data_IF_987040497889
#
_entry.id   IF_987040497889
#
_cell.length_a   1.000
_cell.length_b   1.000
_cell.length_c   1.000
_cell.angle_alpha   90.00
_cell.angle_beta   90.00
_cell.angle_gamma   90.00
#
_symmetry.space_group_name_H-M   'P 1'
#
loop_
_entity.id
_entity.type
_entity.pdbx_description
1 polymer ?
#
# COMPACT_ATOMS: atom_id res chain seq x y z
N UNK A 1 -62.50 -31.08 -53.43
CA UNK A 1 -61.31 -30.14 -53.31
C UNK A 1 -61.57 -30.11 -51.67
N UNK A 2 -60.39 -30.03 -50.70
CA UNK A 2 -59.15 -30.41 -50.85
C UNK A 2 -57.94 -31.24 -50.58
N UNK A 3 -57.25 -32.09 -50.92
CA UNK A 3 -56.38 -32.99 -51.04
C UNK A 3 -55.52 -33.13 -49.56
N UNK A 4 -55.84 -34.27 -48.93
CA UNK A 4 -54.97 -34.54 -47.49
C UNK A 4 -53.32 -34.93 -48.35
N UNK A 5 -52.37 -33.83 -48.40
CA UNK A 5 -50.78 -33.91 -48.69
C UNK A 5 -50.57 -34.94 -47.63
N UNK A 6 -49.88 -35.87 -48.09
CA UNK A 6 -48.93 -37.16 -47.59
C UNK A 6 -47.71 -36.41 -46.69
N UNK A 7 -47.36 -36.59 -45.68
CA UNK A 7 -46.13 -36.83 -45.21
C UNK A 7 -45.57 -37.72 -45.90
N UNK A 8 -43.57 -37.00 -46.61
CA UNK A 8 -43.20 -37.96 -47.33
C UNK A 8 -42.53 -38.13 -45.88
N UNK A 9 -41.71 -39.62 -45.69
CA UNK A 9 -40.69 -40.52 -45.01
C UNK A 9 -39.93 -39.94 -44.83
N UNK A 10 -39.17 -39.51 -46.23
CA UNK A 10 -37.93 -38.87 -46.40
C UNK A 10 -37.56 -37.14 -45.87
N UNK A 11 -38.82 -36.50 -45.34
CA UNK A 11 -38.55 -35.38 -45.04
C UNK A 11 -38.52 -35.79 -42.85
N UNK A 12 -39.11 -36.47 -42.49
CA UNK A 12 -39.21 -36.59 -41.14
C UNK A 12 -37.74 -37.08 -40.52
N UNK A 13 -37.28 -38.14 -41.26
CA UNK A 13 -35.54 -38.82 -41.54
C UNK A 13 -34.26 -37.81 -41.31
N UNK A 14 -34.49 -37.06 -42.16
CA UNK A 14 -33.90 -35.35 -42.26
C UNK A 14 -34.13 -34.57 -41.31
N UNK A 15 -35.16 -34.39 -40.57
CA UNK A 15 -35.25 -33.49 -39.24
C UNK A 15 -35.24 -34.77 -38.16
N UNK A 16 -34.91 -35.65 -38.11
CA UNK A 16 -34.30 -36.59 -37.14
C UNK A 16 -33.14 -36.48 -36.87
N UNK A 17 -31.86 -36.24 -37.89
CA UNK A 17 -30.43 -36.13 -37.94
C UNK A 17 -30.05 -35.02 -37.84
N UNK A 18 -31.01 -33.76 -37.40
CA UNK A 18 -30.29 -32.39 -36.88
C UNK A 18 -30.80 -31.99 -35.64
N UNK A 19 -31.39 -33.03 -34.87
CA UNK A 19 -31.19 -33.02 -33.30
C UNK A 19 -30.74 -34.19 -32.38
N UNK A 20 -29.74 -34.95 -33.15
CA UNK A 20 -29.19 -35.74 -32.83
C UNK A 20 -27.60 -35.54 -33.01
N UNK A 21 -26.92 -34.47 -33.36
CA UNK A 21 -25.39 -34.46 -33.18
C UNK A 21 -25.19 -33.53 -32.12
N UNK A 22 -26.10 -32.97 -31.12
CA UNK A 22 -25.82 -31.62 -30.03
C UNK A 22 -25.87 -32.80 -28.89
N UNK A 23 -25.85 -33.73 -28.63
CA UNK A 23 -25.59 -34.42 -27.40
C UNK A 23 -24.48 -35.55 -27.01
N UNK A 24 -23.12 -35.21 -28.31
CA UNK A 24 -22.12 -35.91 -27.67
C UNK A 24 -20.38 -34.76 -27.53
N UNK A 25 -20.47 -33.19 -27.51
CA UNK A 25 -19.13 -32.92 -27.19
C UNK A 25 -19.53 -32.12 -25.59
N UNK A 26 -18.97 -32.56 -24.96
CA UNK A 26 -18.25 -31.84 -23.67
C UNK A 26 -19.40 -31.43 -22.36
N UNK A 27 -19.71 -32.66 -22.04
CA UNK A 27 -19.94 -32.36 -20.67
C UNK A 27 -18.45 -32.37 -19.91
N UNK A 28 -18.29 -31.65 -20.31
CA UNK A 28 -16.46 -30.74 -19.92
C UNK A 28 -17.31 -30.91 -18.31
N UNK A 29 -17.09 -31.00 -16.99
CA UNK A 29 -17.21 -30.58 -16.01
C UNK A 29 -16.56 -29.10 -15.79
N UNK A 30 -17.53 -28.39 -15.71
CA UNK A 30 -17.50 -26.62 -15.44
C UNK A 30 -17.53 -26.83 -14.09
N UNK A 31 -17.09 -27.61 -13.18
CA UNK A 31 -16.89 -27.68 -11.88
C UNK A 31 -15.83 -27.33 -11.58
N UNK A 32 -14.68 -27.74 -12.72
CA UNK A 32 -13.40 -27.71 -12.90
C UNK A 32 -12.91 -26.83 -13.59
N UNK A 33 -13.11 -26.12 -13.26
CA UNK A 33 -12.59 -24.55 -14.13
C UNK A 33 -12.77 -23.41 -13.23
N UNK A 34 -13.21 -23.23 -11.96
CA UNK A 34 -13.36 -22.25 -11.21
C UNK A 34 -13.23 -22.87 -10.06
N UNK A 35 -11.90 -22.68 -9.31
CA UNK A 35 -11.56 -23.17 -8.19
C UNK A 35 -10.29 -22.48 -7.42
N UNK A 36 -8.97 -22.00 -8.61
CA UNK A 36 -7.64 -21.50 -7.89
C UNK A 36 -6.73 -20.73 -8.78
N UNK A 37 -7.54 -19.95 -9.18
CA UNK A 37 -6.49 -18.66 -10.33
C UNK A 37 -6.78 -17.10 -9.27
N UNK A 38 -7.43 -17.03 -8.06
CA UNK A 38 -7.56 -15.49 -7.18
C UNK A 38 -6.43 -16.03 -6.63
N UNK A 39 -5.25 -14.98 -6.16
CA UNK A 39 -4.74 -14.70 -5.09
C UNK A 39 -5.03 -13.39 -4.70
N UNK A 40 -5.00 -13.47 -2.95
CA UNK A 40 -5.64 -12.53 -2.30
C UNK A 40 -4.27 -11.96 -1.81
N UNK A 41 -4.12 -10.48 -1.57
CA UNK A 41 -2.87 -9.59 -1.05
C UNK A 41 -3.63 -9.08 0.11
N UNK A 42 -3.32 -9.22 1.49
CA UNK A 42 -3.38 -7.81 2.02
C UNK A 42 -2.16 -7.28 2.30
N UNK A 43 -2.89 -5.87 2.24
CA UNK A 43 -1.57 -4.66 2.53
C UNK A 43 -1.92 -3.79 4.04
N UNK A 44 -1.57 -3.64 5.02
CA UNK A 44 -1.38 -3.21 5.78
C UNK A 44 -0.71 -1.88 5.70
N UNK A 45 -1.30 -1.11 6.60
CA UNK A 45 -0.25 0.29 6.24
C UNK A 45 -0.75 1.27 7.39
N UNK A 46 0.38 2.20 7.55
CA UNK A 46 0.62 3.45 8.92
C UNK A 46 1.05 4.26 8.33
N UNK A 47 1.03 5.44 8.69
CA UNK A 47 1.51 6.97 8.15
C UNK A 47 1.18 7.81 9.30
N UNK A 48 2.58 8.84 9.81
CA UNK A 48 2.34 9.04 10.61
C UNK A 48 2.53 8.98 12.04
N UNK A 49 2.91 8.10 12.60
CA UNK A 49 2.90 7.46 13.98
C UNK A 49 3.58 8.55 14.92
N UNK A 50 4.31 9.34 14.66
CA UNK A 50 5.06 10.52 15.34
C UNK A 50 5.31 9.84 17.12
N UNK A 51 6.33 8.67 16.86
CA UNK A 51 6.71 8.29 18.64
C UNK A 51 5.56 8.39 19.01
N UNK A 52 4.54 7.90 18.65
CA UNK A 52 3.77 7.48 19.11
C UNK A 52 3.18 6.13 20.22
N UNK A 53 4.70 5.46 21.08
CA UNK A 53 4.67 4.10 21.31
C UNK A 53 3.12 3.62 22.39
N UNK A 54 3.27 4.73 23.61
CA UNK A 54 2.36 4.30 24.46
C UNK A 54 0.57 4.70 23.76
N UNK A 55 -0.36 4.20 24.17
CA UNK A 55 -1.58 5.22 23.56
C UNK A 55 -1.91 6.46 24.15
N UNK A 56 -2.83 7.50 23.82
CA UNK A 56 -2.77 8.58 24.63
C UNK A 56 -3.69 8.30 25.87
N UNK A 57 -2.86 9.25 26.72
CA UNK A 57 -3.39 9.39 27.84
C UNK A 57 -5.42 9.13 28.04
N UNK A 58 -6.16 8.82 29.76
CA UNK A 58 -7.35 8.85 29.39
C UNK A 58 -7.76 10.02 30.40
N UNK A 59 -7.32 11.35 29.80
CA UNK A 59 -7.31 12.59 30.12
C UNK A 59 -9.04 13.44 29.58
N UNK A 60 -9.55 12.57 28.82
CA UNK A 60 -10.73 13.35 28.45
C UNK A 60 -10.43 13.73 26.95
N UNK A 61 -9.07 13.78 26.55
CA UNK A 61 -9.14 14.64 25.16
C UNK A 61 -9.65 13.31 24.14
N UNK A 62 -9.93 14.24 23.00
CA UNK A 62 -10.54 13.45 21.48
C UNK A 62 -9.84 12.03 21.05
N UNK A 63 -8.92 11.70 21.65
CA UNK A 63 -7.89 10.83 20.90
C UNK A 63 -7.55 9.74 22.03
N UNK A 64 -8.50 10.04 23.51
CA UNK A 64 -7.84 9.13 24.58
C UNK A 64 -7.81 8.21 24.74
N UNK A 65 -6.67 7.23 25.36
CA UNK A 65 -6.94 5.76 25.44
C UNK A 65 -6.95 5.27 23.65
N UNK A 66 -6.39 5.90 22.58
CA UNK A 66 -6.21 5.11 21.19
C UNK A 66 -4.99 5.64 21.16
N UNK A 67 -4.35 4.70 20.13
CA UNK A 67 -3.10 4.46 19.41
C UNK A 67 -2.07 3.69 20.41
N UNK A 68 -0.75 3.18 20.31
CA UNK A 68 0.08 2.64 20.98
C UNK A 68 0.82 1.21 20.37
N UNK A 69 1.98 1.25 20.39
CA UNK A 69 2.56 0.31 19.53
C UNK A 69 2.28 -1.27 19.83
N UNK A 70 2.00 -1.64 21.02
CA UNK A 70 1.71 -2.93 21.68
C UNK A 70 -0.09 -3.28 21.19
N UNK A 71 -0.81 -2.40 21.08
CA UNK A 71 -2.06 -2.57 20.34
C UNK A 71 -2.14 -2.27 18.68
N UNK A 72 -1.27 -1.69 18.36
CA UNK A 72 -0.70 -2.24 16.89
C UNK A 72 -0.47 -3.56 16.63
N UNK A 73 0.65 -3.74 17.38
CA UNK A 73 1.47 -5.15 17.05
C UNK A 73 0.11 -6.25 17.08
N UNK A 74 -0.76 -6.43 18.29
CA UNK A 74 -1.79 -7.18 18.49
C UNK A 74 -2.82 -7.29 17.57
N UNK A 75 -2.94 -6.65 17.10
CA UNK A 75 -4.05 -5.83 15.63
C UNK A 75 -2.86 -6.70 14.57
N UNK A 76 -2.34 -6.40 14.09
CA UNK A 76 -1.52 -6.75 12.98
C UNK A 76 -1.21 -8.61 13.41
N UNK A 77 -0.80 -9.08 14.54
CA UNK A 77 -0.62 -10.20 14.45
C UNK A 77 -1.86 -11.11 14.27
N UNK A 78 -3.35 -10.50 14.74
CA UNK A 78 -4.34 -10.90 14.58
C UNK A 78 -4.91 -11.53 13.24
N UNK A 79 -4.37 -10.04 12.48
CA UNK A 79 -4.23 -10.22 10.75
C UNK A 79 -3.85 -11.13 10.17
N UNK A 80 -2.43 -11.65 10.77
CA UNK A 80 -1.26 -12.27 10.02
C UNK A 80 -1.50 -13.71 10.81
N UNK A 81 -3.10 -14.08 11.36
CA UNK A 81 -3.00 -15.52 11.79
C UNK A 81 -4.05 -15.95 10.93
N UNK A 82 -4.38 -15.12 10.03
CA UNK A 82 -5.50 -15.01 9.32
C UNK A 82 -5.83 -14.97 7.68
N UNK A 83 -4.45 -13.79 7.54
CA UNK A 83 -3.90 -14.09 5.96
C UNK A 83 -2.84 -14.57 5.58
N UNK A 84 -3.04 -15.56 4.45
CA UNK A 84 -1.47 -15.98 4.15
C UNK A 84 -0.41 -14.73 3.64
N UNK A 85 -1.33 -13.86 2.87
CA UNK A 85 -0.44 -12.83 1.55
C UNK A 85 -0.52 -11.25 2.49
N UNK A 86 0.57 -11.42 3.59
CA UNK A 86 0.10 -10.04 4.41
C UNK A 86 1.62 -8.90 4.04
N UNK A 87 1.82 -8.00 3.82
CA UNK A 87 2.47 -6.70 4.03
C UNK A 87 1.93 -5.39 4.62
N UNK A 88 3.58 -5.03 5.50
CA UNK A 88 2.83 -4.02 6.33
C UNK A 88 3.66 -2.95 5.55
N UNK A 89 3.57 -1.62 5.47
CA UNK A 89 3.88 -0.67 4.98
C UNK A 89 3.63 0.49 5.86
N UNK A 90 4.93 1.64 5.78
CA UNK A 90 4.85 2.47 6.17
C UNK A 90 4.92 4.04 5.36
N UNK A 91 4.20 4.96 5.39
CA UNK A 91 4.04 6.16 4.65
C UNK A 91 5.15 7.74 5.62
N UNK A 92 5.93 7.05 6.35
CA UNK A 92 6.59 8.02 6.82
C UNK A 92 6.19 9.23 7.89
N UNK A 93 6.98 9.77 8.90
CA UNK A 93 6.59 10.45 10.09
C UNK A 93 6.52 9.40 11.02
N UNK A 94 7.24 8.39 11.22
CA UNK A 94 7.46 7.50 12.11
C UNK A 94 8.15 8.57 13.23
N UNK A 95 9.11 9.22 13.67
CA UNK A 95 9.79 10.23 14.37
C UNK A 95 9.11 11.53 14.99
N UNK A 96 9.52 11.77 15.43
CA UNK A 96 9.12 12.97 16.47
C UNK A 96 7.39 13.09 17.01
N UNK A 97 7.35 13.72 17.84
CA UNK A 97 5.86 13.92 18.22
C UNK A 97 5.30 13.14 19.74
N UNK A 98 6.64 12.69 20.45
CA UNK A 98 6.83 12.21 21.91
C UNK A 98 7.91 12.50 22.42
N UNK A 99 7.91 13.05 23.91
CA UNK A 99 9.50 12.51 24.37
C UNK A 99 10.11 11.51 24.33
N UNK A 100 9.78 9.98 23.54
CA UNK A 100 10.77 9.04 22.84
C UNK A 100 11.56 9.41 22.29
N UNK A 101 11.14 10.19 21.19
CA UNK A 101 11.89 10.41 19.74
C UNK A 101 13.34 11.62 20.75
N UNK A 102 12.90 12.49 21.55
CA UNK A 102 13.87 12.84 22.45
C UNK A 102 14.67 12.17 23.58
N UNK A 103 14.52 11.40 23.81
CA UNK A 103 15.54 10.67 24.49
C UNK A 103 16.18 9.25 24.30
N UNK A 104 15.85 8.66 22.97
CA UNK A 104 15.82 7.79 21.65
C UNK A 104 16.38 7.88 20.62
N UNK A 105 16.45 9.35 20.34
CA UNK A 105 16.81 9.62 18.67
C UNK A 105 16.03 8.91 17.87
N UNK A 106 15.00 8.33 17.76
CA UNK A 106 14.53 7.71 16.38
C UNK A 106 14.74 5.90 16.88
N UNK A 107 15.95 5.99 17.30
CA UNK A 107 16.22 4.09 18.08
C UNK A 107 15.14 3.48 18.25
N UNK A 108 14.23 3.98 19.07
CA UNK A 108 13.05 3.34 19.94
C UNK A 108 12.39 2.84 18.38
N UNK A 109 12.01 3.81 17.58
CA UNK A 109 10.80 3.45 16.77
C UNK A 109 11.18 2.18 15.60
N UNK A 110 12.71 2.75 15.33
CA UNK A 110 12.97 1.71 14.21
C UNK A 110 13.15 0.16 15.01
N UNK A 111 13.61 0.19 15.91
CA UNK A 111 13.51 -1.28 16.47
C UNK A 111 12.02 -1.64 16.85
N UNK A 112 10.77 -1.20 17.28
CA UNK A 112 9.84 -1.80 17.21
C UNK A 112 9.52 -2.00 16.09
N UNK A 113 9.36 -0.99 15.02
CA UNK A 113 8.68 -0.93 13.18
C UNK A 113 9.87 -2.32 13.41
N UNK A 114 10.96 -2.60 13.24
CA UNK A 114 11.64 -4.22 13.13
C UNK A 114 11.10 -4.92 13.47
N UNK A 115 10.13 -4.83 15.05
CA UNK A 115 9.63 -6.16 15.33
C UNK A 115 8.77 -6.13 15.13
N UNK A 116 7.62 -5.26 14.96
CA UNK A 116 6.22 -5.43 14.15
C UNK A 116 6.38 -5.93 13.02
N UNK A 117 7.90 -6.08 12.06
CA UNK A 117 8.14 -6.58 11.09
C UNK A 117 7.07 -5.93 9.69
N UNK A 118 7.79 -4.71 9.36
CA UNK A 118 7.68 -3.99 8.63
C UNK A 118 8.03 -4.47 7.13
N UNK A 119 7.33 -4.45 5.98
CA UNK A 119 8.14 -4.89 4.81
C UNK A 119 9.08 -4.04 3.86
N UNK A 120 8.78 -2.93 4.19
CA UNK A 120 9.61 -1.76 3.85
C UNK A 120 8.95 0.12 4.49
N UNK A 121 8.89 1.09 4.48
CA UNK A 121 8.70 2.35 4.92
C UNK A 121 9.43 3.56 4.02
N UNK A 122 8.34 4.71 4.12
CA UNK A 122 9.56 5.69 3.29
C UNK A 122 9.73 6.77 4.15
N UNK A 123 10.14 8.17 4.02
CA UNK A 123 11.00 8.70 4.68
C UNK A 123 9.74 10.15 4.57
N UNK A 124 9.19 10.89 5.58
CA UNK A 124 8.40 12.04 5.67
C UNK A 124 9.77 13.17 5.95
N UNK A 125 9.04 14.02 6.39
CA UNK A 125 9.89 15.09 7.05
C UNK A 125 10.51 15.32 8.78
N UNK A 126 9.87 14.60 9.43
CA UNK A 126 9.92 14.36 10.78
C UNK A 126 10.82 13.40 10.64
N UNK A 127 11.69 12.91 9.73
CA UNK A 127 12.59 11.86 9.79
C UNK A 127 14.15 12.38 9.77
N UNK A 128 13.94 13.80 9.17
CA UNK A 128 15.17 14.49 9.31
C UNK A 128 15.39 15.66 10.54
N UNK A 129 14.49 15.55 11.40
CA UNK A 129 14.24 16.88 12.54
C UNK A 129 15.69 17.15 13.09
N UNK A 130 15.97 15.66 13.38
CA UNK A 130 18.07 15.31 14.23
C UNK A 130 18.85 15.23 13.38
N UNK A 131 18.47 15.39 11.74
CA UNK A 131 19.47 16.03 10.45
C UNK A 131 19.70 14.77 10.22
N UNK A 132 20.51 14.46 9.05
CA UNK A 132 20.86 13.00 8.10
C UNK A 132 21.74 12.15 9.24
N UNK A 133 22.54 13.45 10.24
CA UNK A 133 22.98 12.62 10.79
C UNK A 133 22.57 11.51 11.93
N UNK A 134 21.83 12.27 12.60
CA UNK A 134 20.68 11.92 13.56
C UNK A 134 20.41 10.49 12.50
N UNK A 135 19.53 10.71 11.51
CA UNK A 135 18.57 9.39 10.94
C UNK A 135 19.66 8.41 10.89
N UNK A 136 20.99 8.99 10.02
CA UNK A 136 22.07 7.57 9.63
C UNK A 136 22.55 7.24 10.64
N UNK A 137 22.82 7.48 11.41
CA UNK A 137 23.12 6.87 13.30
C UNK A 137 22.47 5.78 13.53
N UNK A 138 21.19 5.77 12.98
CA UNK A 138 20.09 4.34 13.87
C UNK A 138 19.06 4.15 12.56
N UNK A 139 19.58 4.30 11.57
CA UNK A 139 18.92 4.02 10.31
C UNK A 139 18.76 2.39 10.17
N UNK A 140 20.61 1.86 10.34
CA UNK A 140 20.94 0.26 10.35
C UNK A 140 19.90 -0.49 11.26
N UNK A 141 18.99 -0.18 12.23
CA UNK A 141 18.31 -1.09 13.50
C UNK A 141 16.87 -1.69 12.24
N UNK A 142 16.92 -0.87 11.55
CA UNK A 142 15.64 -1.01 10.36
C UNK A 142 15.75 -2.53 10.03
N UNK A 143 15.09 -3.44 10.44
CA UNK A 143 15.40 -4.72 9.30
C UNK A 143 14.53 -4.67 8.34
N UNK A 144 14.25 -3.59 7.67
CA UNK A 144 13.35 -3.69 6.39
C UNK A 144 13.70 -2.35 5.76
N UNK A 145 13.69 -2.09 4.35
CA UNK A 145 14.64 -1.48 3.54
C UNK A 145 13.71 0.33 3.22
N UNK A 146 14.02 1.43 3.50
CA UNK A 146 13.61 2.63 3.33
C UNK A 146 13.89 2.35 1.87
N UNK A 147 12.06 3.13 1.35
CA UNK A 147 11.64 3.60 -0.08
C UNK A 147 12.20 4.90 -0.38
N UNK A 148 12.94 5.72 -1.30
CA UNK A 148 12.45 7.21 -1.44
C UNK A 148 13.43 7.33 -3.10
N UNK A 149 12.76 7.43 -3.89
CA UNK A 149 13.18 7.71 -5.37
C UNK A 149 13.41 9.13 -5.98
N UNK A 150 12.85 10.08 -4.95
CA UNK A 150 12.81 11.69 -5.24
C UNK A 150 13.87 12.09 -3.85
N UNK A 151 14.30 11.76 -2.92
CA UNK A 151 15.60 12.18 -2.14
C UNK A 151 17.17 11.81 -2.70
N UNK A 152 17.85 12.71 -3.60
CA UNK A 152 19.27 12.09 -3.95
C UNK A 152 20.46 12.56 -2.42
N UNK A 153 20.94 11.65 -2.03
CA UNK A 153 21.75 11.44 -0.99
C UNK A 153 23.10 11.28 -1.21
N UNK A 154 23.61 11.05 -2.44
CA UNK A 154 24.66 11.36 -3.09
C UNK A 154 25.45 12.09 -2.38
N UNK A 155 26.94 11.88 -1.44
CA UNK A 155 27.61 12.87 -0.70
C UNK A 155 27.43 13.28 0.24
N UNK A 156 26.21 12.73 0.98
CA UNK A 156 25.83 12.26 2.32
C UNK A 156 25.74 11.33 3.16
N UNK A 157 25.66 10.53 4.52
CA UNK A 157 25.65 9.54 5.06
C UNK A 157 24.69 8.95 5.01
N UNK A 158 23.53 9.52 4.15
CA UNK A 158 22.69 8.46 3.42
C UNK A 158 22.38 7.86 2.24
N UNK A 159 23.96 7.79 1.81
CA UNK A 159 24.08 7.78 0.33
C UNK A 159 24.17 6.40 0.22
N UNK A 160 23.93 5.34 -0.53
CA UNK A 160 23.63 3.92 -0.38
C UNK A 160 22.74 3.11 0.69
N UNK A 161 21.96 3.73 1.74
CA UNK A 161 20.92 3.36 3.05
C UNK A 161 20.29 3.20 2.54
N UNK A 162 19.03 3.81 1.21
CA UNK A 162 17.94 3.79 1.06
C UNK A 162 17.80 3.00 -0.28
N UNK A 163 16.74 2.76 -1.07
CA UNK A 163 16.22 2.32 -2.24
C UNK A 163 15.41 3.20 -3.08
N UNK A 164 15.37 3.23 -4.36
CA UNK A 164 14.01 3.59 -5.03
C UNK A 164 12.81 3.00 -5.29
N UNK A 165 13.10 1.63 -5.31
CA UNK A 165 12.14 0.96 -5.13
C UNK A 165 12.90 -0.69 -4.68
N UNK A 166 11.28 -1.26 -4.07
CA UNK A 166 11.76 -2.96 -3.94
C UNK A 166 10.42 -3.83 -4.69
N UNK A 167 11.02 -4.82 -4.73
CA UNK A 167 10.16 -5.69 -5.41
C UNK A 167 10.06 -6.88 -4.43
N UNK A 168 8.51 -7.45 -4.26
CA UNK A 168 8.55 -8.62 -3.33
C UNK A 168 7.60 -9.53 -4.02
N UNK A 169 8.21 -10.81 -3.82
CA UNK A 169 7.09 -11.93 -4.08
C UNK A 169 6.38 -12.64 -3.33
N UNK A 170 4.73 -11.86 -3.02
CA UNK A 170 4.36 -13.00 -2.00
C UNK A 170 2.75 -13.47 -2.73
N UNK A 171 2.44 -14.77 -2.57
CA UNK A 171 1.48 -15.50 -3.13
C UNK A 171 1.64 -15.54 -4.56
N UNK A 172 2.65 -15.80 -4.82
CA UNK A 172 3.39 -15.95 -6.61
C UNK A 172 2.40 -14.43 -7.14
N UNK A 173 2.56 -13.44 -6.76
CA UNK A 173 2.45 -12.26 -7.11
C UNK A 173 3.97 -11.26 -7.08
N UNK A 174 4.18 -10.72 -8.13
CA UNK A 174 5.30 -9.56 -7.74
C UNK A 174 4.45 -8.10 -7.42
N UNK A 175 5.05 -7.85 -6.49
CA UNK A 175 4.63 -6.79 -5.51
C UNK A 175 5.59 -5.35 -6.09
N UNK A 176 5.68 -4.14 -6.65
CA UNK A 176 6.59 -3.36 -6.87
C UNK A 176 6.25 -2.23 -6.18
N UNK A 177 7.11 -1.57 -5.30
CA UNK A 177 6.91 -0.87 -4.16
C UNK A 177 8.24 -0.04 -4.48
N UNK A 178 7.73 1.58 -4.25
CA UNK A 178 8.60 2.74 -4.67
C UNK A 178 8.17 3.67 -3.48
N UNK A 179 9.13 4.74 -3.25
CA UNK A 179 8.66 5.77 -2.51
C UNK A 179 9.07 7.25 -2.36
N UNK A 180 8.11 8.23 -1.80
CA UNK A 180 8.20 9.77 -2.13
C UNK A 180 7.93 10.66 -0.93
N UNK A 181 8.92 11.52 -0.78
CA UNK A 181 8.70 12.31 0.00
C UNK A 181 8.27 13.58 -0.21
N UNK A 182 8.06 14.64 0.75
CA UNK A 182 7.68 16.28 0.38
C UNK A 182 8.71 17.00 0.81
N UNK A 183 9.22 17.48 -0.18
CA UNK A 183 10.06 19.17 -0.33
C UNK A 183 9.89 19.64 1.29
N UNK A 184 11.33 19.23 1.94
CA UNK A 184 11.46 19.55 3.21
C UNK A 184 11.83 20.93 3.66
N UNK A 185 12.06 21.76 2.73
CA UNK A 185 12.13 22.96 2.71
C UNK A 185 11.58 23.81 3.30
N UNK A 186 11.55 24.31 4.63
CA UNK A 186 10.53 25.34 5.50
C UNK A 186 9.74 24.39 6.26
N UNK A 187 10.18 23.27 6.37
CA UNK A 187 9.31 22.59 7.11
C UNK A 187 10.24 22.06 8.27
N UNK A 188 11.45 21.71 8.26
CA UNK A 188 12.79 21.30 8.91
C UNK A 188 13.81 22.40 8.72
N UNK A 189 14.60 22.20 9.88
CA UNK A 189 15.90 23.48 10.30
C UNK A 189 16.73 22.88 8.69
N UNK A 190 17.17 23.67 7.88
CA UNK A 190 18.28 24.05 6.79
C UNK A 190 19.06 23.14 6.76
N UNK A 191 19.81 23.31 7.80
CA UNK A 191 21.32 22.42 8.00
C UNK A 191 20.87 20.51 8.36
N UNK A 192 19.65 20.50 8.63
CA UNK A 192 19.18 18.77 9.12
C UNK A 192 19.53 18.44 7.78
N UNK A 193 18.94 19.04 6.52
CA UNK A 193 19.19 18.04 5.24
C UNK A 193 19.86 18.58 4.32
N UNK A 194 21.15 19.07 5.09
CA UNK A 194 22.44 19.71 4.09
C UNK A 194 23.08 18.57 3.17
N UNK A 195 22.71 18.73 1.56
CA UNK A 195 23.55 17.71 1.01
C UNK A 195 22.64 16.85 -0.07
N UNK A 196 21.23 16.72 0.83
CA UNK A 196 20.10 16.11 0.10
C UNK A 196 19.63 16.90 -0.82
N UNK A 197 19.38 16.43 -1.97
CA UNK A 197 18.66 17.18 -3.65
C UNK A 197 17.33 16.72 -3.45
N UNK A 198 15.91 17.39 -3.30
CA UNK A 198 15.24 16.94 -3.83
C UNK A 198 14.87 17.21 -5.33
N UNK A 199 14.27 16.19 -5.32
CA UNK A 199 13.15 15.61 -7.04
C UNK A 199 12.44 16.18 -7.21
N UNK A 200 11.77 16.76 -8.60
CA UNK A 200 9.80 16.25 -8.43
C UNK A 200 9.81 14.83 -8.66
N UNK A 201 8.44 14.74 -7.44
CA UNK A 201 7.80 13.18 -7.58
C UNK A 201 7.38 12.60 -8.82
N UNK A 202 7.01 13.41 -9.77
CA UNK A 202 6.13 13.21 -10.64
C UNK A 202 6.60 12.32 -12.25
N UNK A 203 8.11 12.94 -12.26
CA UNK A 203 9.15 12.21 -13.20
C UNK A 203 9.62 11.06 -12.93
N UNK A 204 9.75 11.02 -11.67
CA UNK A 204 10.57 10.05 -10.85
C UNK A 204 9.27 8.80 -10.44
N UNK A 205 8.19 8.90 -9.49
CA UNK A 205 7.53 7.77 -9.41
C UNK A 205 7.72 7.32 -11.15
N UNK A 206 6.69 8.09 -12.23
CA UNK A 206 6.60 7.14 -13.51
C UNK A 206 7.64 6.78 -13.74
N UNK A 207 9.09 7.17 -13.70
CA UNK A 207 10.29 6.09 -14.41
C UNK A 207 9.81 4.98 -13.53
N UNK A 208 10.18 4.74 -12.27
CA UNK A 208 10.02 3.98 -11.51
C UNK A 208 8.97 2.73 -11.74
N UNK A 209 7.94 3.32 -11.69
CA UNK A 209 6.20 2.31 -11.95
C UNK A 209 6.59 1.76 -12.87
N UNK A 210 7.10 2.60 -14.69
CA UNK A 210 7.30 2.43 -15.91
C UNK A 210 8.29 0.95 -15.76
N UNK A 211 9.12 0.88 -15.11
CA UNK A 211 10.33 0.12 -14.75
C UNK A 211 9.92 -1.09 -14.00
N UNK A 212 9.02 -0.71 -13.09
CA UNK A 212 8.71 -1.80 -12.13
C UNK A 212 7.60 -2.72 -13.11
N UNK A 213 6.40 -1.99 -13.91
CA UNK A 213 5.82 -2.78 -14.86
C UNK A 213 5.83 -3.33 -15.77
N UNK A 214 6.52 -2.58 -16.67
CA UNK A 214 6.90 -3.37 -17.80
C UNK A 214 8.55 -3.91 -18.52
N UNK A 215 9.12 -3.86 -17.32
CA UNK A 215 10.34 -4.86 -17.53
C UNK A 215 10.86 -5.39 -15.97
N UNK A 216 10.42 -5.31 -14.97
CA UNK A 216 10.66 -5.88 -13.81
C UNK A 216 8.73 -7.14 -13.70
N UNK A 217 8.14 -6.93 -14.57
CA UNK A 217 6.68 -7.77 -14.28
C UNK A 217 6.11 -7.26 -13.23
N UNK A 218 5.93 -6.37 -13.08
CA UNK A 218 5.42 -6.35 -11.24
C UNK A 218 3.36 -6.09 -11.73
N UNK A 219 3.10 -7.26 -11.00
CA UNK A 219 1.34 -7.61 -10.73
C UNK A 219 0.88 -6.18 -10.25
N UNK A 220 1.50 -5.52 -9.18
CA UNK A 220 0.88 -4.62 -8.67
C UNK A 220 2.30 -3.40 -8.46
N UNK A 221 1.82 -1.92 -8.28
CA UNK A 221 2.50 -1.09 -8.25
C UNK A 221 2.09 -0.33 -7.21
N UNK A 222 2.80 0.11 -6.18
CA UNK A 222 2.35 0.59 -4.57
C UNK A 222 2.94 1.72 -4.40
N UNK A 223 3.23 3.21 -4.70
CA UNK A 223 3.89 4.05 -4.40
C UNK A 223 3.65 4.39 -2.69
N UNK A 224 4.60 4.80 -1.73
CA UNK A 224 4.36 4.97 -0.18
C UNK A 224 4.57 6.25 -0.43
N UNK A 225 3.49 7.39 -0.35
CA UNK A 225 3.77 8.48 -0.56
C UNK A 225 3.95 9.57 0.57
N UNK A 226 4.71 10.59 1.02
CA UNK A 226 4.25 11.58 2.23
C UNK A 226 4.46 12.83 1.37
N UNK A 227 3.57 12.87 0.65
CA UNK A 227 3.49 14.08 0.29
C UNK A 227 2.31 14.59 0.70
N UNK A 228 1.30 14.11 1.00
CA UNK A 228 0.08 14.75 1.39
C UNK A 228 -0.70 14.27 0.93
N UNK A 229 -2.27 14.12 1.42
CA UNK A 229 -3.36 14.26 0.52
C UNK A 229 -3.76 14.98 -0.37
N UNK A 230 -3.98 16.49 -0.15
CA UNK A 230 -4.41 17.29 -0.69
C UNK A 230 -3.80 19.04 -0.28
N UNK A 231 -3.61 20.30 -0.86
CA UNK A 231 -3.19 21.02 -0.74
C UNK A 231 -4.51 22.15 -1.66
N UNK A 232 -4.48 23.43 -0.83
CA UNK A 232 -4.84 24.15 -1.52
C UNK A 232 -4.63 25.35 -2.54
N UNK A 233 -3.20 24.95 -2.64
CA UNK A 233 -1.99 25.66 -3.59
C UNK A 233 -1.52 24.73 -4.53
N UNK A 234 -0.43 25.32 -5.14
CA UNK A 234 -0.28 24.18 -6.40
C UNK A 234 0.77 23.18 -6.24
N UNK A 235 0.93 23.13 -4.91
CA UNK A 235 2.17 21.66 -3.97
C UNK A 235 1.82 20.33 -5.05
N UNK A 236 2.66 19.80 -4.92
CA UNK A 236 2.07 18.34 -5.63
C UNK A 236 1.53 17.67 -4.35
N UNK A 237 0.33 17.07 -4.48
CA UNK A 237 -0.33 16.18 -3.54
C UNK A 237 -0.20 14.55 -3.85
N UNK A 238 -1.10 13.81 -3.13
CA UNK A 238 -1.54 12.41 -3.57
C UNK A 238 -2.10 12.35 -4.61
N UNK A 239 -3.42 13.05 -4.41
CA UNK A 239 -4.48 13.68 -5.72
C UNK A 239 -3.82 13.89 -6.92
N UNK A 240 -2.82 14.92 -7.05
CA UNK A 240 -2.28 15.34 -8.13
C UNK A 240 -1.31 14.50 -8.68
N UNK A 241 -0.71 13.62 -7.80
CA UNK A 241 0.41 12.46 -8.00
C UNK A 241 -0.78 11.39 -9.14
N UNK A 242 -1.46 10.85 -8.29
CA UNK A 242 -1.98 9.93 -9.03
C UNK A 242 -2.61 10.61 -10.44
N UNK A 243 -3.05 11.68 -10.21
CA UNK A 243 -3.93 12.16 -11.82
C UNK A 243 -2.51 11.87 -12.59
N UNK A 244 -1.18 12.26 -12.34
CA UNK A 244 0.27 12.38 -13.29
C UNK A 244 0.38 11.36 -13.12
N UNK A 245 -0.03 10.25 -13.08
CA UNK A 245 0.85 9.27 -13.26
C UNK A 245 0.84 8.06 -14.02
N UNK A 246 1.23 7.37 -14.52
CA UNK A 246 1.46 5.84 -15.33
C UNK A 246 1.66 4.73 -14.38
N UNK A 247 1.07 3.25 -14.91
CA UNK A 247 1.36 1.92 -13.99
C UNK A 247 1.43 2.44 -12.29
N UNK A 248 1.22 2.95 -11.95
CA UNK A 248 0.89 3.34 -10.42
C UNK A 248 -0.56 2.68 -10.15
N UNK A 249 -0.46 1.65 -8.90
CA UNK A 249 -1.78 1.18 -8.79
C UNK A 249 -2.73 1.70 -7.08
N UNK A 250 -1.60 1.94 -6.43
CA UNK A 250 -1.76 2.45 -5.20
C UNK A 250 -0.92 3.03 -4.63
N UNK A 251 -1.53 4.52 -3.89
CA UNK A 251 -0.74 5.50 -3.25
C UNK A 251 -0.90 5.57 -1.49
N UNK A 252 0.24 4.92 -0.95
CA UNK A 252 -0.92 4.68 0.50
C UNK A 252 0.03 6.01 1.05
N UNK A 253 -0.70 6.99 1.72
CA UNK A 253 -0.39 8.87 1.62
C UNK A 253 0.10 9.03 3.66
N UNK A 254 0.32 10.11 3.62
CA UNK A 254 1.09 10.58 4.99
C UNK A 254 1.00 12.36 4.91
N UNK A 255 1.68 12.97 5.76
CA UNK A 255 1.45 13.68 6.06
C UNK A 255 0.72 14.60 6.46
N UNK A 256 -0.36 15.07 5.87
CA UNK A 256 -1.71 15.90 6.06
C UNK A 256 -2.36 15.57 7.19
N UNK A 257 -2.06 14.10 8.03
CA UNK A 257 -2.73 13.59 8.98
C UNK A 257 -4.06 13.12 8.60
N UNK A 258 -4.27 13.07 7.42
CA UNK A 258 -5.62 13.32 6.65
C UNK A 258 -6.53 11.56 7.34
N UNK A 259 -7.58 11.50 8.05
CA UNK A 259 -8.40 10.28 8.56
C UNK A 259 -9.30 9.89 7.04
N UNK A 260 -9.30 9.54 5.87
CA UNK A 260 -9.72 8.93 5.24
C UNK A 260 -10.86 7.49 5.74
N UNK A 261 -12.59 7.62 5.31
CA UNK A 261 -12.73 6.83 6.03
C UNK A 261 -13.00 5.39 4.66
N UNK A 262 -13.30 6.42 3.51
CA UNK A 262 -12.82 4.92 2.46
C UNK A 262 -11.07 5.87 1.73
N UNK A 263 -10.86 4.90 0.62
CA UNK A 263 -10.28 5.23 -0.01
C UNK A 263 -10.35 6.43 -1.40
N UNK A 264 -9.46 6.89 -2.09
CA UNK A 264 -10.15 7.93 -3.16
C UNK A 264 -9.51 7.54 -4.14
N UNK A 265 -10.40 6.90 -5.41
CA UNK A 265 -10.12 6.69 -6.37
C UNK A 265 -9.87 8.29 -7.57
N UNK A 266 -8.86 7.82 -8.22
CA UNK A 266 -8.13 9.21 -9.50
C UNK A 266 -7.80 8.36 -10.53
N UNK A 267 -8.31 9.31 -11.46
CA UNK A 267 -7.60 8.49 -12.82
C UNK A 267 -6.06 9.19 -13.51
N UNK A 268 -5.17 7.92 -13.69
CA UNK A 268 -4.17 8.08 -13.56
C UNK A 268 -3.86 8.74 -15.50
N UNK A 269 -2.84 9.01 -15.97
CA UNK A 269 -2.84 9.51 -17.66
C UNK A 269 -2.90 8.81 -18.85
N UNK A 270 -3.68 7.55 -18.29
CA UNK A 270 -4.30 6.47 -18.90
C UNK A 270 -5.44 6.00 -19.04
N UNK A 271 -6.32 6.84 -17.95
CA UNK A 271 -7.82 6.66 -17.35
C UNK A 271 -7.94 5.39 -16.48
N UNK A 272 -6.78 4.79 -15.95
CA UNK A 272 -7.09 3.56 -15.11
C UNK A 272 -7.03 4.47 -13.45
N UNK A 273 -8.07 3.62 -13.10
CA UNK A 273 -8.03 3.90 -11.26
C UNK A 273 -6.77 3.69 -10.35
N UNK A 274 -6.31 4.84 -9.66
CA UNK A 274 -5.09 4.79 -8.67
C UNK A 274 -5.85 5.02 -7.29
N UNK A 275 -5.69 3.79 -6.32
CA UNK A 275 -6.01 4.54 -5.31
C UNK A 275 -5.41 4.64 -4.00
N UNK A 276 -5.96 5.59 -3.40
CA UNK A 276 -5.37 7.12 -2.58
C UNK A 276 -5.46 6.60 -0.98
N UNK A 277 -5.19 6.53 -0.25
CA UNK A 277 -5.68 5.76 0.96
C UNK A 277 -5.01 6.54 2.01
N UNK A 278 -4.86 7.22 3.37
CA UNK A 278 -4.18 7.90 4.50
C UNK A 278 -5.10 7.33 6.12
N UNK A 279 -4.28 6.39 6.78
CA UNK A 279 -4.89 6.77 8.00
C UNK A 279 -4.74 7.60 9.08
N UNK A 280 -4.87 8.61 9.09
CA UNK A 280 -4.97 9.86 9.87
C UNK A 280 -3.11 10.04 10.81
N UNK A 281 -2.99 10.05 11.84
CA UNK A 281 -1.84 9.79 12.39
C UNK A 281 -2.21 9.10 13.68
N UNK A 282 -0.52 9.43 14.66
CA UNK A 282 -0.09 8.71 16.24
C UNK A 282 -0.54 7.05 16.15
N UNK A 283 -0.93 6.64 14.54
CA UNK A 283 -0.95 5.42 14.68
C UNK A 283 -2.49 4.88 15.55
N UNK A 284 -3.07 5.64 15.40
CA UNK A 284 -4.48 5.44 16.10
C UNK A 284 -5.59 4.56 15.20
N UNK A 285 -5.21 4.67 13.79
CA UNK A 285 -6.11 3.68 12.64
C UNK A 285 -4.87 3.07 12.16
N UNK A 286 -5.11 1.19 11.92
CA UNK A 286 -3.95 0.58 10.60
C UNK A 286 -5.06 0.95 9.58
N UNK A 287 -4.78 0.86 8.21
CA UNK A 287 -4.87 0.61 7.47
C UNK A 287 -5.29 -1.03 6.92
N UNK A 288 -5.99 -1.31 5.96
CA UNK A 288 -6.10 -2.64 5.56
C UNK A 288 -6.47 -2.30 4.17
N UNK A 289 -5.70 -2.65 3.12
CA UNK A 289 -6.28 -2.94 1.55
C UNK A 289 -6.18 -4.47 1.49
N UNK A 290 -7.30 -5.45 0.87
CA UNK A 290 -7.07 -6.81 0.26
C UNK A 290 -7.50 -6.67 -0.89
N UNK A 291 -6.07 -6.81 -1.63
CA UNK A 291 -6.31 -7.08 -3.23
C UNK A 291 -6.64 -8.46 -3.57
N UNK A 292 -7.66 -8.23 -4.27
CA UNK A 292 -7.92 -9.60 -5.03
C UNK A 292 -7.42 -9.76 -6.33
N UNK A 293 -6.03 -10.93 -6.67
CA UNK A 293 -6.17 -10.82 -7.86
C UNK A 293 -6.25 -11.85 -9.31
N UNK A 294 -7.33 -11.55 -9.61
CA UNK A 294 -7.56 -12.99 -10.55
C UNK A 294 -6.61 -12.86 -11.91
N UNK A 295 -5.76 -14.21 -11.95
CA UNK A 295 -4.82 -14.35 -12.56
C UNK A 295 -4.95 -14.57 -13.99
N UNK A 296 -6.14 -15.33 -14.33
CA UNK A 296 -6.62 -15.18 -15.93
C UNK A 296 -6.64 -13.86 -16.40
N UNK A 297 -7.20 -12.99 -15.93
CA UNK A 297 -7.73 -11.48 -16.66
C UNK A 297 -7.04 -10.42 -16.45
N UNK A 298 -6.11 -10.62 -14.86
CA UNK A 298 -4.97 -9.62 -14.65
C UNK A 298 -6.03 -8.59 -13.84
N UNK A 299 -7.51 -8.27 -13.57
CA UNK A 299 -8.30 -8.07 -12.83
C UNK A 299 -8.06 -8.15 -11.26
N UNK A 300 -7.71 -6.61 -11.02
CA UNK A 300 -7.64 -6.32 -10.02
C UNK A 300 -8.72 -5.66 -9.10
N UNK A 301 -9.45 -6.62 -7.49
CA UNK A 301 -10.42 -5.95 -6.99
C UNK A 301 -9.90 -5.75 -5.38
N UNK A 302 -9.85 -4.22 -5.43
CA UNK A 302 -9.99 -3.40 -4.08
C UNK A 302 -10.85 -3.55 -3.23
N UNK A 303 -10.66 -4.06 -1.62
CA UNK A 303 -11.71 -3.69 -0.80
C UNK A 303 -10.39 -3.42 0.51
N UNK A 304 -11.34 -1.69 0.77
CA UNK A 304 -10.44 -1.58 2.15
C UNK A 304 -11.68 -1.74 3.40
N UNK A 305 -10.17 -1.31 4.57
CA UNK A 305 -10.61 -1.06 5.78
C UNK A 305 -10.00 -0.74 6.91
N UNK A 306 -10.43 0.28 7.87
CA UNK A 306 -9.65 1.06 8.72
C UNK A 306 -10.17 0.59 9.99
N UNK A 307 -8.93 -0.15 10.54
CA UNK A 307 -9.28 -0.26 12.20
C UNK A 307 -9.10 0.70 13.10
N UNK A 308 -9.48 1.02 14.24
CA UNK A 308 -9.19 2.25 14.84
C UNK A 308 -8.34 0.92 16.03
N UNK A 309 -6.96 1.72 16.88
CA UNK A 309 -6.48 1.25 17.71
C UNK A 309 -6.79 1.49 18.70
N UNK A 310 -7.37 0.07 19.87
CA UNK A 310 -7.74 1.09 20.55
C UNK A 310 -8.09 -0.24 21.88
N UNK A 311 -8.09 -0.13 23.30
CA UNK A 311 -8.25 -0.83 24.27
C UNK A 311 -8.92 -2.13 24.07
N UNK A 312 -9.52 -2.37 22.91
CA UNK A 312 -9.53 -3.94 22.64
C UNK A 312 -8.56 -4.95 22.07
N UNK A 313 -7.61 -4.24 22.07
CA UNK A 313 -6.32 -5.10 21.52
C UNK A 313 -5.21 -5.47 22.75
N UNK A 314 -5.82 -4.96 24.07
CA UNK A 314 -5.02 -4.55 25.40
C UNK A 314 -4.98 -6.18 25.56
N UNK A 315 -3.87 -7.13 25.45
CA UNK A 315 -3.55 -8.19 26.92
C UNK A 315 -3.31 -9.31 25.53
N UNK A 316 -3.15 -8.80 24.56
CA UNK A 316 -2.58 -10.26 23.68
C UNK A 316 -1.70 -10.34 23.03
N UNK A 317 -0.43 -9.64 23.83
CA UNK A 317 0.92 -9.57 23.25
C UNK A 317 1.98 -11.13 23.61
N UNK A 318 1.96 -11.79 22.42
CA UNK A 318 2.84 -12.04 22.25
C UNK A 318 4.11 -11.57 21.71
N UNK A 319 4.98 -10.88 22.37
CA UNK A 319 6.27 -10.27 21.87
C UNK A 319 7.32 -11.59 21.03
#
# INVERSE_FOLDING_TARGET
MEELKSLNRRTFIKQSFALGAVAAFGTLPLDVLATDKQVRLTILHTNDVHSRIEPFPLDGSRHQGLGGVARRSTLINSIRKTEKNVLLLDAGDMFQGTPYFNMFEGKLELELMSKLGYDAGTFGNHEFDNGIQGLAKHLHIANFPFLTANYDFTGTLLEGKTKEYLIIEKGGLRVGLTGVGIDVEGLVDPNSHRGMTYLDPIPVVNRVAKFLKEEKKCDLVICLSHLGYAYEDDKVSDLKLAASTRHVDIILGGHTHTFLDEPTRIKDLDGKEVWINQVGFAGIRLGRLDVVFNKATGKKNIVASQYTVDKQFDGLVNV
#
